data_IF_704686939709
#
_entry.id   IF_704686939709
#
_cell.length_a   1.000
_cell.length_b   1.000
_cell.length_c   1.000
_cell.angle_alpha   90.00
_cell.angle_beta   90.00
_cell.angle_gamma   90.00
#
_symmetry.space_group_name_H-M   'P 1'
#
loop_
_entity.id
_entity.type
_entity.pdbx_description
1 polymer ?
#
# COMPACT_ATOMS: atom_id res chain seq x y z
N UNK A 1 16.58 8.70 2.39
CA UNK A 1 15.22 9.32 2.75
C UNK A 1 14.19 9.07 2.25
N UNK A 2 13.62 9.74 1.14
CA UNK A 2 12.93 9.50 -0.57
C UNK A 2 12.84 8.10 -0.49
N UNK A 3 13.85 6.96 -0.68
CA UNK A 3 13.53 5.75 -0.41
C UNK A 3 12.34 4.85 0.10
N UNK A 4 12.34 5.41 1.51
CA UNK A 4 11.17 4.77 2.00
C UNK A 4 9.78 5.38 2.13
N UNK A 5 9.93 6.45 1.38
CA UNK A 5 8.59 7.55 0.98
C UNK A 5 8.10 6.52 -0.35
N UNK A 6 9.05 6.11 -1.07
CA UNK A 6 9.11 5.69 -2.22
C UNK A 6 8.50 4.26 -1.73
N UNK A 7 8.24 3.10 -1.33
CA UNK A 7 7.99 1.84 -0.30
C UNK A 7 6.39 1.90 -0.14
N UNK A 8 5.98 3.35 0.11
CA UNK A 8 4.50 3.28 0.79
C UNK A 8 3.62 3.72 -0.72
N UNK A 9 4.43 4.33 -1.60
CA UNK A 9 3.69 4.99 -2.60
C UNK A 9 3.30 3.76 -3.88
N UNK A 10 3.94 2.55 -3.84
CA UNK A 10 3.95 1.48 -4.89
C UNK A 10 2.64 0.81 -4.87
N UNK A 11 2.55 0.73 -3.35
CA UNK A 11 1.62 -0.16 -2.62
C UNK A 11 -0.01 0.35 -3.45
N UNK A 12 -0.13 0.77 -4.31
CA UNK A 12 -1.78 1.23 -4.64
C UNK A 12 -2.54 0.30 -5.15
N UNK A 13 -2.37 -0.78 -5.16
CA UNK A 13 -3.04 -1.93 -5.62
C UNK A 13 -3.60 -3.02 -4.92
N UNK A 14 -2.27 -3.53 -3.56
CA UNK A 14 -1.83 -3.94 -3.10
C UNK A 14 -2.22 -4.12 -1.63
N UNK A 15 -3.16 -4.84 -1.02
CA UNK A 15 -3.05 -5.06 0.60
C UNK A 15 -1.76 -5.59 0.92
N UNK A 16 -0.90 -5.09 1.09
CA UNK A 16 0.24 -5.40 1.78
C UNK A 16 0.42 -6.36 2.55
N UNK A 17 0.02 -7.63 2.18
CA UNK A 17 -0.12 -8.95 3.17
C UNK A 17 1.66 -9.42 2.86
N UNK A 18 2.00 -9.47 3.75
CA UNK A 18 3.59 -10.07 4.45
C UNK A 18 3.44 -11.71 4.06
N UNK A 19 2.15 -12.09 4.20
CA UNK A 19 2.17 -13.67 4.45
C UNK A 19 1.85 -14.38 3.44
N UNK A 20 2.31 -15.16 2.51
CA UNK A 20 2.29 -15.54 1.49
C UNK A 20 0.93 -16.39 1.30
N UNK A 21 0.35 -16.69 2.20
CA UNK A 21 -1.14 -17.98 2.65
C UNK A 21 -2.00 -17.09 1.59
N UNK A 22 -1.64 -15.49 2.26
CA UNK A 22 -3.09 -14.70 1.88
C UNK A 22 -2.54 -13.98 0.61
N UNK A 23 -1.14 -14.01 0.10
CA UNK A 23 -1.16 -13.35 -1.12
C UNK A 23 -1.62 -14.54 -1.90
N UNK A 24 -1.28 -15.75 -1.71
CA UNK A 24 -1.92 -16.76 -2.56
C UNK A 24 -3.31 -17.02 -2.91
N UNK A 25 -4.18 -16.64 -1.42
CA UNK A 25 -5.86 -15.95 -1.72
C UNK A 25 -6.00 -15.01 -1.97
N UNK A 26 -5.15 -14.17 -3.19
CA UNK A 26 -5.66 -12.97 -3.41
C UNK A 26 -5.81 -11.66 -2.45
N UNK A 27 -5.11 -12.49 -1.03
CA UNK A 27 -5.15 -11.06 -0.07
C UNK A 27 -7.04 -11.73 1.07
N UNK A 28 -7.78 -12.48 0.52
CA UNK A 28 -8.60 -13.13 1.45
C UNK A 28 -8.34 -13.74 2.01
N UNK A 29 -9.15 -14.34 2.98
CA UNK A 29 -9.14 -15.24 4.18
C UNK A 29 -8.26 -14.62 5.27
N UNK A 30 -8.25 -13.19 5.28
CA UNK A 30 -7.69 -12.46 6.64
C UNK A 30 -8.25 -12.31 7.34
N UNK A 31 -8.34 -11.20 8.12
CA UNK A 31 -9.50 -10.62 8.98
C UNK A 31 -9.86 -9.08 8.50
N UNK A 32 -11.02 -9.26 7.46
CA UNK A 32 -10.73 -8.01 7.03
C UNK A 32 -11.54 -6.92 7.51
N UNK A 33 -11.96 -6.98 9.28
CA UNK A 33 -12.99 -6.24 10.29
C UNK A 33 -12.81 -6.77 10.97
N UNK A 34 -12.82 -5.76 12.18
CA UNK A 34 -12.32 -6.09 13.95
C UNK A 34 -12.51 -7.14 14.63
N UNK A 35 -13.83 -7.76 14.36
CA UNK A 35 -14.79 -8.51 14.27
C UNK A 35 -14.46 -9.93 14.13
N UNK A 36 -13.92 -9.91 12.98
CA UNK A 36 -13.43 -11.26 12.47
C UNK A 36 -11.72 -11.74 12.71
N UNK A 37 -11.17 -11.06 13.51
CA UNK A 37 -10.45 -11.28 14.45
C UNK A 37 -10.64 -12.33 15.22
N UNK A 38 -12.04 -12.08 15.83
CA UNK A 38 -12.35 -12.93 17.14
C UNK A 38 -12.74 -14.28 16.60
N UNK A 39 -13.15 -14.33 15.40
CA UNK A 39 -13.57 -15.62 14.66
C UNK A 39 -12.19 -16.24 14.06
N UNK A 40 -11.25 -15.74 13.91
CA UNK A 40 -10.12 -16.66 13.63
C UNK A 40 -9.09 -16.84 14.84
N UNK A 41 -9.41 -16.56 15.81
CA UNK A 41 -8.64 -16.84 17.42
C UNK A 41 -8.58 -18.20 17.33
N UNK A 42 -9.36 -19.26 16.79
CA UNK A 42 -9.06 -20.48 16.52
C UNK A 42 -8.30 -21.30 15.81
N UNK A 43 -7.90 -20.39 14.90
CA UNK A 43 -6.90 -20.88 14.14
C UNK A 43 -5.84 -19.76 14.29
N UNK A 44 -4.92 -19.85 15.39
CA UNK A 44 -3.72 -19.15 15.10
C UNK A 44 -2.39 -19.16 14.45
N UNK A 45 -2.12 -19.11 13.62
CA UNK A 45 -0.92 -19.17 13.21
C UNK A 45 0.05 -17.89 13.17
N UNK A 46 1.25 -17.57 13.15
CA UNK A 46 2.28 -16.59 12.91
C UNK A 46 3.01 -16.71 11.73
N UNK A 47 2.62 -16.14 11.25
CA UNK A 47 3.68 -15.82 9.69
C UNK A 47 4.85 -14.82 10.15
N UNK A 48 6.04 -15.57 9.75
CA UNK A 48 7.32 -14.33 8.90
C UNK A 48 7.56 -14.71 7.52
N UNK A 49 7.22 -13.56 6.91
CA UNK A 49 7.74 -13.40 5.95
C UNK A 49 9.55 -13.42 5.42
N UNK A 50 9.66 -13.91 3.91
CA UNK A 50 10.73 -13.90 3.83
C UNK A 50 11.56 -13.14 2.83
N UNK A 51 12.24 -11.94 2.94
CA UNK A 51 12.01 -10.97 2.19
C UNK A 51 13.14 -11.21 1.09
N UNK A 52 12.72 -11.70 -0.25
CA UNK A 52 13.21 -12.68 -1.18
C UNK A 52 13.62 -11.49 -1.78
N UNK A 53 13.17 -9.91 -2.27
CA UNK A 53 13.11 -9.33 -2.86
C UNK A 53 14.53 -8.40 -2.59
N UNK A 54 15.12 -8.60 -1.06
CA UNK A 54 15.78 -7.87 -0.45
C UNK A 54 17.37 -9.03 -0.94
N UNK A 55 17.62 -10.08 -1.39
CA UNK A 55 18.58 -11.03 -2.20
C UNK A 55 18.90 -9.82 -3.22
N UNK A 56 18.31 -9.45 -3.90
CA UNK A 56 18.41 -8.74 -5.31
C UNK A 56 19.64 -7.74 -4.95
N UNK A 57 19.36 -6.64 -3.36
CA UNK A 57 19.51 -6.18 -2.81
C UNK A 57 21.10 -6.02 -2.78
N UNK A 58 21.23 -7.70 -1.77
CA UNK A 58 22.50 -7.65 -1.73
C UNK A 58 23.44 -8.22 -2.41
N UNK A 59 23.07 -8.86 -3.99
CA UNK A 59 24.42 -8.91 -4.85
C UNK A 59 24.65 -7.73 -5.38
N UNK A 60 24.24 -6.45 -5.27
CA UNK A 60 24.65 -5.33 -5.96
C UNK A 60 24.43 -3.73 -5.14
N UNK A 61 24.74 -4.46 -4.03
CA UNK A 61 24.37 -2.53 -3.02
C UNK A 61 24.86 -1.63 -3.43
N UNK A 62 26.04 -1.71 -3.71
CA UNK A 62 26.11 -0.03 -4.70
C UNK A 62 25.60 0.62 -5.84
N UNK A 63 24.45 0.07 -6.57
CA UNK A 63 23.64 1.12 -7.21
C UNK A 63 22.36 1.84 -6.34
N UNK A 64 22.52 1.48 -5.25
CA UNK A 64 21.62 2.19 -4.56
C UNK A 64 22.54 3.46 -3.37
N UNK A 65 23.60 3.66 -3.76
CA UNK A 65 24.47 4.77 -2.71
C UNK A 65 24.00 5.92 -4.35
N UNK A 66 23.11 6.91 -3.40
CA UNK A 66 23.10 8.31 -4.80
C UNK A 66 24.72 8.61 -4.90
N UNK A 67 25.84 8.99 -4.34
CA UNK A 67 27.11 9.75 -4.22
C UNK A 67 27.81 8.77 -5.15
N UNK A 68 27.39 8.10 -5.35
CA UNK A 68 28.26 7.46 -6.55
C UNK A 68 27.92 7.30 -8.27
N UNK A 69 29.19 7.20 -8.96
CA UNK A 69 28.37 7.14 -10.75
C UNK A 69 27.74 5.78 -11.05
N UNK A 70 27.85 5.08 -9.96
CA UNK A 70 26.92 3.34 -10.15
C UNK A 70 25.57 3.74 -9.81
N UNK A 71 24.98 4.80 -9.34
CA UNK A 71 23.59 4.98 -8.90
C UNK A 71 22.96 4.46 -10.28
N UNK A 72 22.24 3.89 -9.72
CA UNK A 72 20.98 3.36 -10.70
C UNK A 72 20.04 4.00 -10.36
N UNK A 73 18.99 5.28 -10.79
CA UNK A 73 17.70 5.64 -9.99
C UNK A 73 16.54 4.81 -10.49
N UNK A 74 16.31 3.79 -11.23
CA UNK A 74 15.47 3.37 -11.56
C UNK A 74 15.40 1.95 -11.42
N UNK A 75 16.39 1.68 -11.19
CA UNK A 75 16.98 -0.09 -9.71
C UNK A 75 16.05 0.70 -8.27
N UNK A 76 16.68 1.72 -8.11
CA UNK A 76 16.52 2.16 -7.01
C UNK A 76 14.70 2.24 -6.81
N UNK A 77 14.27 3.01 -7.78
CA UNK A 77 12.64 3.07 -7.52
C UNK A 77 12.22 1.54 -7.68
N UNK A 78 12.40 0.54 -9.03
CA UNK A 78 12.15 -0.77 -9.06
C UNK A 78 11.84 -1.25 -7.45
N UNK A 79 13.45 -1.38 -6.40
CA UNK A 79 13.41 -1.87 -5.61
C UNK A 79 12.78 -0.86 -4.34
N UNK A 80 12.11 0.23 -4.54
CA UNK A 80 11.10 0.96 -3.50
C UNK A 80 10.02 0.51 -3.50
N UNK A 81 9.70 0.43 -5.18
CA UNK A 81 8.10 -0.59 -5.32
C UNK A 81 7.89 -1.87 -4.96
N UNK A 82 9.11 -2.67 -4.32
CA UNK A 82 8.60 -3.91 -4.22
C UNK A 82 10.19 -4.52 -3.37
N UNK A 83 10.15 -4.15 -2.22
CA UNK A 83 11.16 -4.25 -1.27
C UNK A 83 11.21 -5.73 -0.68
N UNK A 84 10.30 -6.92 -0.85
CA UNK A 84 10.37 -7.96 0.16
C UNK A 84 10.11 -8.94 -1.12
N UNK A 85 9.23 -8.76 -2.08
CA UNK A 85 9.19 -9.49 -3.09
C UNK A 85 10.08 -9.51 -3.90
N UNK A 86 10.11 -11.06 -4.54
CA UNK A 86 10.81 -10.74 -5.89
C UNK A 86 9.75 -11.12 -7.52
N UNK A 87 9.99 -9.96 -8.06
CA UNK A 87 9.21 -9.72 -9.43
C UNK A 87 10.06 -10.40 -10.49
N UNK A 88 9.12 -11.33 -11.50
CA UNK A 88 9.71 -11.08 -12.45
C UNK A 88 9.29 -10.41 -13.96
N UNK A 89 10.46 -10.14 -14.56
CA UNK A 89 10.33 -9.72 -15.68
C UNK A 89 10.43 -8.02 -15.77
N UNK A 90 10.16 -7.59 -15.19
CA UNK A 90 10.16 -6.14 -14.85
C UNK A 90 11.45 -4.99 -15.63
N UNK A 91 12.16 -5.89 -16.13
CA UNK A 91 13.36 -5.06 -16.73
C UNK A 91 13.04 -5.33 -18.15
N UNK A 92 12.02 -5.93 -18.76
CA UNK A 92 11.20 -5.25 -19.90
C UNK A 92 10.35 -4.61 -20.30
N UNK A 93 9.71 -3.66 -18.99
CA UNK A 93 9.07 -2.18 -19.03
C UNK A 93 10.48 -0.92 -18.34
N UNK A 94 11.21 -0.72 -19.25
CA UNK A 94 11.79 0.13 -19.16
C UNK A 94 11.34 1.32 -19.34
N UNK A 95 10.86 2.03 -20.16
CA UNK A 95 10.75 2.80 -20.89
C UNK A 95 10.15 3.99 -20.00
N UNK A 96 9.02 3.14 -19.47
CA UNK A 96 8.25 4.25 -18.17
C UNK A 96 9.22 4.72 -17.02
N UNK A 97 10.00 3.84 -16.35
CA UNK A 97 10.78 3.89 -15.35
C UNK A 97 11.87 4.49 -16.08
N UNK A 98 12.33 4.70 -17.28
CA UNK A 98 13.50 5.80 -17.44
C UNK A 98 13.02 7.18 -17.61
N UNK A 99 11.75 6.76 -18.16
CA UNK A 99 11.14 8.58 -18.20
C UNK A 99 10.86 9.38 -17.23
N UNK A 100 10.57 8.25 -15.48
CA UNK A 100 10.70 9.07 -14.72
C UNK A 100 11.78 9.01 -13.99
N UNK A 101 12.94 8.52 -14.28
CA UNK A 101 13.99 9.19 -13.74
C UNK A 101 14.71 9.78 -14.27
N UNK A 102 14.81 10.02 -15.69
CA UNK A 102 14.92 10.94 -16.28
C UNK A 102 14.00 12.50 -15.63
N UNK A 103 12.75 12.47 -15.65
CA UNK A 103 12.28 13.81 -15.35
C UNK A 103 12.72 13.80 -13.50
N UNK A 104 12.94 12.89 -12.95
CA UNK A 104 13.49 12.95 -11.35
C UNK A 104 14.80 13.15 -11.47
N UNK A 105 15.76 12.85 -12.29
CA UNK A 105 17.30 13.44 -12.59
C UNK A 105 17.25 14.90 -12.98
N UNK A 106 16.39 15.26 -13.38
CA UNK A 106 16.11 16.68 -14.10
C UNK A 106 17.12 16.53 -15.40
N UNK A 107 17.48 15.66 -16.12
CA UNK A 107 18.13 15.55 -17.36
C UNK A 107 18.07 16.94 -18.20
N UNK A 108 18.94 17.23 -18.44
CA UNK A 108 18.69 18.44 -19.10
C UNK A 108 17.90 18.89 -21.18
N UNK A 109 17.97 17.88 -20.88
CA UNK A 109 17.18 17.24 -22.73
C UNK A 109 16.21 16.20 -22.69
N UNK A 110 15.10 15.75 -22.38
CA UNK A 110 14.36 14.66 -22.44
C UNK A 110 14.09 14.19 -24.00
N UNK A 111 14.70 13.52 -24.14
CA UNK A 111 14.03 13.38 -25.48
C UNK A 111 13.05 12.49 -25.31
N UNK A 112 11.57 13.38 -25.27
CA UNK A 112 10.75 12.82 -25.29
C UNK A 112 10.03 12.12 -26.14
N UNK A 113 10.78 11.58 -27.64
CA UNK A 113 10.44 11.13 -28.53
C UNK A 113 11.17 9.38 -28.14
N UNK A 114 11.59 9.30 -27.41
CA UNK A 114 12.54 8.15 -26.46
C UNK A 114 11.37 7.12 -26.27
N UNK A 115 10.43 8.17 -25.41
CA UNK A 115 9.48 7.36 -24.41
C UNK A 115 8.18 7.79 -25.19
N UNK A 116 7.87 7.96 -26.37
CA UNK A 116 6.59 7.55 -27.35
C UNK A 116 5.88 6.19 -27.58
N UNK A 117 4.68 6.25 -27.14
CA UNK A 117 4.13 4.79 -27.10
C UNK A 117 4.15 4.11 -25.79
N UNK A 118 4.64 5.20 -24.52
CA UNK A 118 4.95 4.20 -23.40
C UNK A 118 3.60 4.41 -22.78
N UNK A 119 2.41 4.62 -23.13
CA UNK A 119 0.92 4.42 -22.78
C UNK A 119 0.77 4.86 -21.00
N UNK A 120 1.15 6.07 -20.85
CA UNK A 120 1.50 7.01 -19.89
C UNK A 120 0.02 7.70 -19.87
N UNK A 121 -0.32 6.89 -17.97
CA UNK A 121 -2.13 7.58 -17.71
C UNK A 121 -1.92 9.34 -17.60
N UNK A 122 -3.42 9.86 -17.48
CA UNK A 122 -2.89 11.16 -17.09
C UNK A 122 -3.05 11.21 -16.05
N UNK A 123 -3.56 10.30 -14.73
CA UNK A 123 -2.98 10.37 -13.86
C UNK A 123 -3.04 9.03 -13.08
N UNK A 124 -1.46 8.79 -11.92
CA UNK A 124 -1.54 7.79 -11.08
C UNK A 124 -1.86 8.11 -10.11
N UNK A 125 -2.47 7.34 -8.68
CA UNK A 125 -2.56 7.40 -7.65
C UNK A 125 -2.22 6.11 -6.85
N UNK A 126 -1.18 6.21 -5.63
CA UNK A 126 -0.85 5.22 -4.35
C UNK A 126 -1.14 5.70 -3.30
N UNK A 127 -1.61 4.62 -2.86
CA UNK A 127 -1.99 4.80 -1.45
C UNK A 127 -1.68 3.33 -0.49
N UNK A 128 -1.57 3.96 0.91
CA UNK A 128 -0.76 2.91 1.63
C UNK A 128 -1.17 3.11 2.87
N UNK A 129 -1.83 1.99 3.69
CA UNK A 129 -2.24 1.74 5.20
C UNK A 129 -1.31 0.84 5.83
N UNK A 130 -0.91 0.94 6.98
CA UNK A 130 -0.13 -0.17 7.34
C UNK A 130 -0.41 0.20 9.72
N UNK A 131 -0.94 -0.44 9.93
CA UNK A 131 -1.49 -0.03 11.65
C UNK A 131 -1.53 -1.10 11.94
N UNK A 132 -0.29 -2.21 11.97
CA UNK A 132 -0.68 -3.00 13.18
C UNK A 132 -0.53 -2.84 14.78
N UNK A 133 -1.55 -3.80 15.10
CA UNK A 133 -1.86 -3.61 16.93
C UNK A 133 -2.02 -4.57 17.63
N UNK A 134 -1.22 -4.66 18.63
CA UNK A 134 -0.81 -5.74 19.46
C UNK A 134 -0.90 -5.27 20.96
N UNK A 135 -2.27 -6.46 21.55
CA UNK A 135 -2.48 -5.85 22.54
C UNK A 135 -3.03 -7.18 23.32
N UNK A 136 -3.85 -7.10 24.59
CA UNK A 136 -4.58 -7.80 24.94
C UNK A 136 -5.83 -7.20 25.35
N UNK A 137 -7.01 -8.78 25.50
CA UNK A 137 -8.46 -8.56 25.57
C UNK A 137 -8.44 -9.11 27.08
N UNK A 138 -8.99 -8.01 28.02
CA UNK A 138 -9.31 -7.88 29.36
C UNK A 138 -10.64 -8.80 29.40
N UNK A 139 -10.78 -9.97 29.78
CA UNK A 139 -12.45 -10.67 29.87
C UNK A 139 -13.44 -10.01 30.97
N UNK A 140 -14.29 -9.21 30.35
CA UNK A 140 -15.07 -8.58 31.81
C UNK A 140 -16.23 -10.45 32.23
N UNK A 141 -16.55 -10.75 31.51
CA UNK A 141 -17.50 -11.66 31.19
C UNK A 141 -16.81 -13.26 30.22
N UNK A 142 -16.94 -14.08 30.74
CA UNK A 142 -16.58 -15.11 29.92
C UNK A 142 -17.86 -16.70 30.41
N UNK A 143 -18.25 -17.17 29.38
CA UNK A 143 -18.70 -18.36 29.61
C UNK A 143 -18.29 -19.44 28.35
N UNK A 144 -19.18 -20.63 28.54
CA UNK A 144 -18.79 -21.20 27.28
C UNK A 144 -19.65 -20.87 26.07
N UNK A 145 -20.15 -20.12 26.16
CA UNK A 145 -20.79 -19.69 24.53
C UNK A 145 -21.02 -17.83 24.26
N UNK A 146 -20.11 -17.31 25.19
CA UNK A 146 -20.47 -15.69 25.10
C UNK A 146 -18.86 -15.32 26.05
N UNK A 147 -18.47 -14.20 25.72
CA UNK A 147 -17.52 -13.57 25.92
C UNK A 147 -18.02 -11.98 25.79
N UNK A 148 -17.23 -11.10 26.77
CA UNK A 148 -17.28 -9.86 26.43
C UNK A 148 -16.10 -9.60 27.27
N UNK A 149 -15.12 -8.01 26.84
CA UNK A 149 -14.42 -8.01 27.07
C UNK A 149 -13.58 -7.07 26.50
N UNK A 150 -12.77 -6.05 27.16
CA UNK A 150 -11.93 -5.07 26.88
C UNK A 150 -10.82 -5.25 26.18
N UNK A 151 -10.19 -4.80 24.93
CA UNK A 151 -9.03 -4.47 24.60
C UNK A 151 -7.93 -3.62 24.71
N UNK A 152 -6.95 -3.35 24.73
CA UNK A 152 -5.92 -2.70 24.90
C UNK A 152 -4.61 -3.41 24.12
N UNK A 153 -4.56 -1.73 23.57
CA UNK A 153 -3.10 -2.32 22.38
C UNK A 153 -2.64 -1.04 22.17
N UNK A 154 -1.45 -1.13 21.31
CA UNK A 154 -0.60 -0.41 20.85
C UNK A 154 0.03 -0.53 19.68
N UNK A 155 0.32 0.08 18.82
CA UNK A 155 1.24 -0.35 17.33
C UNK A 155 1.93 0.99 16.45
N UNK A 156 2.80 0.77 15.30
CA UNK A 156 2.74 1.97 14.56
C UNK A 156 1.63 2.01 13.62
N UNK A 157 1.59 3.41 13.00
CA UNK A 157 0.67 3.84 12.38
C UNK A 157 1.22 4.51 11.11
N UNK A 158 1.29 3.41 10.11
CA UNK A 158 2.35 4.27 9.06
C UNK A 158 0.89 4.46 7.75
N UNK A 159 0.61 6.37 7.18
CA UNK A 159 0.02 5.93 6.08
C UNK A 159 0.95 6.84 5.13
N UNK A 160 0.40 6.53 4.06
CA UNK A 160 0.59 7.28 2.37
C UNK A 160 0.28 7.42 1.90
N UNK A 161 0.11 8.21 1.09
CA UNK A 161 -0.63 8.76 -0.15
C UNK A 161 0.28 9.32 -1.52
N UNK A 162 0.47 8.71 -2.70
CA UNK A 162 1.10 9.71 -3.29
C UNK A 162 0.34 10.02 -4.76
N UNK A 163 0.79 11.09 -5.44
CA UNK A 163 -0.23 11.41 -6.89
C UNK A 163 0.65 11.87 -7.83
N UNK A 164 0.73 11.33 -9.00
CA UNK A 164 1.28 12.06 -9.94
C UNK A 164 0.20 12.39 -11.34
N UNK A 165 0.06 13.90 -11.78
CA UNK A 165 -0.58 14.12 -12.69
C UNK A 165 0.35 14.39 -14.21
N UNK A 166 -0.29 13.68 -15.11
CA UNK A 166 0.56 14.68 -16.22
C UNK A 166 -0.23 15.58 -17.00
N UNK A 167 0.27 16.36 -17.68
CA UNK A 167 -0.28 17.21 -18.33
C UNK A 167 -1.02 16.66 -19.57
N UNK A 168 -2.39 16.97 -20.05
CA UNK A 168 -2.87 16.50 -21.00
C UNK A 168 -1.98 16.46 -22.49
N UNK A 169 -1.28 17.35 -22.61
CA UNK A 169 -0.21 17.60 -24.19
C UNK A 169 0.84 16.49 -24.14
N UNK A 170 1.88 16.80 -23.21
CA UNK A 170 2.48 15.76 -22.68
C UNK A 170 1.97 14.04 -22.77
N UNK A 171 0.98 14.12 -22.21
CA UNK A 171 0.84 13.03 -22.32
C UNK A 171 0.21 12.12 -23.74
N UNK A 172 -0.25 13.35 -24.14
CA UNK A 172 -1.08 13.27 -25.99
C UNK A 172 0.95 12.11 -26.57
N UNK A 173 1.80 13.61 -26.61
CA UNK A 173 3.13 13.24 -26.88
C UNK A 173 3.74 11.66 -26.88
N UNK A 174 3.84 11.76 -25.53
CA UNK A 174 3.91 10.22 -24.65
C UNK A 174 3.42 9.02 -25.24
N UNK A 175 1.99 9.29 -25.81
CA UNK A 175 1.03 8.39 -25.86
C UNK A 175 1.63 7.82 -27.71
N UNK A 176 1.79 9.04 -27.89
CA UNK A 176 2.28 8.66 -29.75
C UNK A 176 0.89 9.07 -30.57
N UNK A 177 0.05 9.96 -29.83
CA UNK A 177 -1.13 10.14 -30.12
C UNK A 177 -1.48 11.93 -30.68
N UNK A 178 0.00 12.49 -30.34
CA UNK A 178 -0.22 14.15 -30.49
C UNK A 178 1.16 14.09 -31.31
N UNK A 179 1.39 15.27 -32.22
CA UNK A 179 2.05 16.53 -32.84
C UNK A 179 3.86 15.98 -31.69
N UNK A 180 4.86 15.87 -32.65
CA UNK A 180 6.32 15.77 -32.15
C UNK A 180 6.70 17.08 -31.63
N UNK A 181 6.35 18.02 -32.09
CA UNK A 181 6.36 19.56 -31.55
C UNK A 181 5.24 20.15 -31.62
N UNK A 182 4.84 20.64 -30.03
CA UNK A 182 3.87 22.06 -29.48
C UNK A 182 4.70 23.11 -29.32
N UNK A 183 4.23 24.06 -30.18
CA UNK A 183 4.98 25.46 -30.21
C UNK A 183 4.17 26.33 -28.89
N UNK A 184 5.06 26.87 -28.38
CA UNK A 184 4.75 27.66 -26.95
C UNK A 184 3.61 26.87 -26.13
N UNK A 185 4.21 25.69 -25.27
CA UNK A 185 3.19 25.30 -24.86
C UNK A 185 4.22 24.65 -23.55
N UNK A 186 3.09 24.81 -22.41
CA UNK A 186 4.16 24.36 -21.66
C UNK A 186 3.69 23.03 -20.95
N UNK A 187 4.36 21.95 -20.94
CA UNK A 187 4.10 20.66 -20.71
C UNK A 187 4.83 20.14 -19.10
N UNK A 188 3.87 19.85 -18.18
CA UNK A 188 4.01 19.49 -16.93
C UNK A 188 3.33 18.34 -16.71
N UNK A 189 4.75 17.93 -15.52
CA UNK A 189 4.07 16.83 -14.71
C UNK A 189 3.91 17.72 -13.12
N UNK A 190 2.88 17.19 -12.43
CA UNK A 190 2.40 17.39 -11.05
C UNK A 190 2.73 16.00 -10.90
N UNK A 191 3.38 16.12 -9.22
CA UNK A 191 2.87 15.42 -8.26
C UNK A 191 3.04 15.55 -7.06
N UNK A 192 2.61 14.72 -5.80
CA UNK A 192 2.73 15.03 -4.34
C UNK A 192 2.82 13.82 -3.79
N UNK A 193 3.11 13.77 -2.51
CA UNK A 193 3.01 12.46 -1.43
C UNK A 193 3.00 12.98 0.08
N UNK A 194 2.36 12.30 0.40
CA UNK A 194 1.81 12.91 2.00
C UNK A 194 2.24 11.40 3.29
N UNK A 195 3.29 11.44 3.67
CA UNK A 195 3.34 10.03 4.52
C UNK A 195 3.44 10.59 5.92
N UNK A 196 2.53 9.45 6.74
CA UNK A 196 2.01 10.34 8.30
C UNK A 196 2.73 8.80 8.65
N UNK A 197 3.76 8.74 10.11
CA UNK A 197 4.15 8.01 10.90
C UNK A 197 3.76 8.14 12.55
N UNK A 198 2.56 7.68 12.87
CA UNK A 198 2.32 8.18 14.33
C UNK A 198 2.22 6.67 14.80
N UNK A 199 2.39 6.73 16.38
CA UNK A 199 1.63 5.50 17.46
C UNK A 199 0.41 5.76 17.99
N UNK A 200 -0.13 4.43 17.46
CA UNK A 200 -1.27 3.93 17.78
C UNK A 200 -1.27 3.58 19.29
N UNK A 201 -2.26 4.04 20.05
CA UNK A 201 -2.91 3.49 21.26
C UNK A 201 -4.40 3.43 21.63
N UNK A 202 -4.77 2.00 21.42
CA UNK A 202 -5.98 1.47 20.91
C UNK A 202 -6.14 1.01 22.10
N UNK A 203 -7.50 1.28 22.36
CA UNK A 203 -8.78 0.34 23.16
C UNK A 203 -10.05 0.09 22.96
N UNK A 204 -10.48 -1.23 23.01
CA UNK A 204 -11.36 -1.15 22.08
C UNK A 204 -12.78 -2.50 22.82
N UNK A 205 -13.75 -2.71 22.55
CA UNK A 205 -14.94 -3.48 22.71
C UNK A 205 -15.08 -4.51 22.39
N UNK A 206 -15.04 -5.94 23.02
CA UNK A 206 -14.78 -7.46 22.20
C UNK A 206 -16.11 -7.92 22.72
N UNK A 207 -16.68 -8.43 22.39
CA UNK A 207 -18.11 -9.90 22.49
C UNK A 207 -18.31 -10.34 21.44
N UNK A 208 -18.79 -12.05 22.22
CA UNK A 208 -19.61 -12.75 21.27
C UNK A 208 -21.10 -13.22 22.15
N UNK A 209 -21.74 -13.18 21.34
CA UNK A 209 -23.31 -13.39 21.32
C UNK A 209 -23.83 -14.46 21.49
N UNK A 210 -24.20 -15.62 21.63
CA UNK A 210 -24.76 -16.62 21.12
C UNK A 210 -26.07 -16.47 20.63
N UNK A 211 -25.93 -17.33 19.27
CA UNK A 211 -26.89 -17.25 18.21
C UNK A 211 -27.00 -18.71 17.71
N UNK A 212 -28.23 -19.05 17.48
CA UNK A 212 -28.55 -20.11 16.71
C UNK A 212 -28.25 -21.49 17.14
N UNK A 213 -28.49 -21.62 18.35
CA UNK A 213 -28.79 -22.69 19.50
C UNK A 213 -29.10 -23.81 18.70
N UNK A 214 -27.92 -24.81 17.95
CA UNK A 214 -27.63 -26.07 18.29
C UNK A 214 -27.16 -27.02 18.48
N UNK A 215 -27.28 -28.30 18.87
CA UNK A 215 -26.57 -29.75 19.36
C UNK A 215 -25.09 -30.05 18.89
N UNK A 216 -24.82 -29.01 17.77
CA UNK A 216 -23.56 -29.89 16.59
C UNK A 216 -22.40 -29.49 17.40
N UNK A 217 -21.61 -30.32 17.15
CA UNK A 217 -20.28 -29.90 17.61
C UNK A 217 -19.27 -28.84 16.88
N UNK A 218 -20.07 -28.32 15.96
CA UNK A 218 -19.51 -27.17 15.55
C UNK A 218 -20.26 -25.75 16.16
N UNK A 219 -21.13 -26.34 17.58
CA UNK A 219 -22.05 -25.06 17.88
C UNK A 219 -21.33 -24.12 18.67
N UNK A 220 -20.01 -24.66 19.04
CA UNK A 220 -18.57 -23.72 19.63
C UNK A 220 -18.51 -22.44 19.18
N UNK A 221 -18.64 -22.29 17.50
CA UNK A 221 -18.48 -21.13 16.91
C UNK A 221 -19.53 -20.53 16.68
N UNK A 222 -20.56 -21.16 16.53
CA UNK A 222 -21.87 -20.22 16.12
C UNK A 222 -22.56 -18.98 17.21
N UNK A 223 -22.71 -17.86 16.37
CA UNK A 223 -22.78 -16.57 17.18
C UNK A 223 -22.69 -15.14 16.43
N UNK A 224 -22.99 -14.55 17.29
CA UNK A 224 -22.43 -12.50 16.41
C UNK A 224 -21.16 -12.30 17.42
N UNK A 225 -20.58 -12.22 16.56
CA UNK A 225 -19.14 -11.26 17.26
C UNK A 225 -18.99 -10.00 16.89
N UNK A 226 -18.97 -9.16 18.01
CA UNK A 226 -19.00 -7.67 17.18
C UNK A 226 -17.58 -6.79 18.30
N UNK A 227 -17.22 -5.93 17.94
CA UNK A 227 -15.75 -5.42 18.00
C UNK A 227 -15.91 -3.89 17.44
N UNK A 228 -15.51 -3.08 18.83
CA UNK A 228 -15.16 -1.67 17.97
C UNK A 228 -14.00 -1.24 18.42
N UNK A 229 -12.84 -0.79 18.01
CA UNK A 229 -11.52 0.12 18.43
C UNK A 229 -11.97 1.70 18.46
N UNK A 230 -11.33 2.15 19.53
CA UNK A 230 -10.83 3.54 19.28
C UNK A 230 -9.06 3.60 19.26
N UNK A 231 -8.79 4.39 18.50
CA UNK A 231 -7.51 4.64 18.31
C UNK A 231 -7.12 5.88 18.28
N UNK A 232 -6.19 6.40 19.64
CA UNK A 232 -5.51 7.36 19.52
C UNK A 232 -4.06 7.82 18.65
N UNK A 233 -4.28 8.81 18.25
CA UNK A 233 -2.82 8.61 17.36
C UNK A 233 -1.73 9.68 17.61
N UNK A 234 -0.57 9.24 17.94
CA UNK A 234 0.32 10.37 18.84
C UNK A 234 1.29 10.38 17.26
N UNK A 235 1.28 11.39 16.04
CA UNK A 235 2.23 12.05 15.61
C UNK A 235 3.50 12.26 15.38
N UNK A 236 4.23 10.82 15.25
CA UNK A 236 5.82 11.20 15.18
C UNK A 236 6.61 11.80 13.66
N UNK A 237 6.14 11.93 12.91
CA UNK A 237 6.49 12.66 11.60
C UNK A 237 5.71 12.69 10.71
N UNK A 238 5.39 13.75 10.12
CA UNK A 238 4.77 14.06 8.99
C UNK A 238 5.50 14.35 7.52
N UNK A 239 5.66 14.06 6.61
CA UNK A 239 6.22 14.68 5.59
C UNK A 239 5.39 14.98 4.37
N UNK A 240 4.57 15.68 3.67
CA UNK A 240 4.04 15.79 3.44
C UNK A 240 4.53 16.90 1.95
N UNK A 241 4.72 16.68 0.55
CA UNK A 241 5.11 17.48 -0.51
C UNK A 241 4.81 17.41 -1.73
N UNK A 242 4.75 18.28 -2.75
CA UNK A 242 3.87 18.81 -3.91
C UNK A 242 5.19 19.46 -4.63
N UNK A 243 5.20 18.49 -5.83
CA UNK A 243 6.92 18.84 -6.96
C UNK A 243 5.80 19.08 -8.19
N UNK A 244 6.63 20.53 -9.02
CA UNK A 244 5.73 20.44 -10.17
C UNK A 244 7.49 20.73 -11.17
N UNK A 245 7.23 19.17 -12.05
CA UNK A 245 8.01 20.03 -13.23
C UNK A 245 7.17 20.88 -14.62
N UNK A 246 8.07 21.37 -15.13
CA UNK A 246 7.51 22.36 -16.33
C UNK A 246 8.21 22.47 -17.23
N UNK A 247 8.09 22.01 -18.40
CA UNK A 247 9.26 22.27 -19.44
C UNK A 247 8.40 23.16 -20.61
N UNK A 248 8.96 24.28 -20.87
CA UNK A 248 8.37 25.33 -22.21
C UNK A 248 8.81 24.64 -23.14
N UNK A 249 8.08 25.13 -24.53
CA UNK A 249 8.29 24.60 -25.73
C UNK A 249 8.44 26.27 -26.26
N UNK A 250 9.58 26.77 -27.21
CA UNK A 250 9.55 27.47 -27.88
C UNK A 250 8.85 27.55 -29.25
N UNK A 251 8.96 28.80 -29.95
CA UNK A 251 7.96 28.65 -31.48
C UNK A 251 8.02 27.93 -32.25
N UNK A 252 9.72 26.54 -31.99
CA UNK A 252 9.29 25.81 -32.87
C UNK A 252 8.85 24.32 -32.10
N UNK A 253 8.69 24.57 -31.15
CA UNK A 253 8.18 23.64 -30.20
C UNK A 253 9.22 22.44 -29.31
N UNK A 254 10.57 23.17 -29.50
CA UNK A 254 11.56 22.66 -29.18
C UNK A 254 11.69 23.40 -27.22
N UNK A 255 11.66 22.36 -26.35
CA UNK A 255 12.42 22.39 -25.11
C UNK A 255 13.19 24.12 -25.23
N UNK A 256 12.62 24.84 -24.14
CA UNK A 256 12.91 26.03 -24.07
C UNK A 256 14.16 26.25 -23.00
N UNK A 257 15.62 26.20 -23.21
CA UNK A 257 16.94 26.82 -22.59
C UNK A 257 16.25 27.41 -21.16
N UNK A 258 15.66 28.87 -21.55
CA UNK A 258 15.41 29.64 -20.93
C UNK A 258 13.78 29.80 -20.01
N UNK A 259 13.67 28.95 -19.71
CA UNK A 259 11.72 29.26 -19.36
C UNK A 259 11.71 30.19 -18.30
N UNK A 260 10.38 30.53 -18.53
CA UNK A 260 9.81 31.94 -18.00
C UNK A 260 9.67 31.27 -16.10
N UNK A 261 9.15 30.51 -16.13
CA UNK A 261 9.02 29.82 -14.60
C UNK A 261 9.54 28.60 -14.36
N UNK A 262 10.14 28.34 -13.23
CA UNK A 262 11.17 28.25 -12.53
C UNK A 262 10.49 25.84 -13.18
N UNK A 263 11.57 25.74 -13.78
CA UNK A 263 11.25 24.10 -14.36
C UNK A 263 10.96 22.90 -13.65
N UNK A 264 11.98 23.53 -12.15
CA UNK A 264 11.31 22.80 -11.20
C UNK A 264 10.94 23.40 -9.69
N UNK A 265 9.72 23.25 -9.39
CA UNK A 265 9.35 23.74 -7.65
C UNK A 265 8.70 22.71 -6.92
N UNK A 266 9.97 22.55 -5.84
CA UNK A 266 9.41 21.38 -4.70
C UNK A 266 8.55 22.09 -3.26
N UNK A 267 7.48 21.85 -3.03
CA UNK A 267 6.87 22.35 -2.09
C UNK A 267 6.87 21.34 -0.83
N UNK A 268 7.53 21.09 -0.07
CA UNK A 268 7.89 20.32 1.14
C UNK A 268 7.42 20.82 2.71
N UNK A 269 6.49 20.30 3.35
CA UNK A 269 6.42 20.27 4.96
C UNK A 269 6.44 19.58 5.53
N UNK A 270 7.11 19.95 6.41
CA UNK A 270 7.55 18.41 7.64
C UNK A 270 7.02 18.91 9.37
N UNK A 271 6.56 18.26 9.87
CA UNK A 271 5.97 18.20 11.08
C UNK A 271 6.97 16.85 12.00
N UNK A 272 6.80 17.14 13.25
CA UNK A 272 7.01 15.88 14.34
C UNK A 272 6.12 16.05 15.65
N UNK A 273 5.02 17.00 15.06
CA UNK A 273 3.96 16.89 16.72
C UNK A 273 2.76 16.59 16.13
N UNK A 274 2.15 16.00 15.98
CA UNK A 274 0.55 15.50 15.78
C UNK A 274 -0.52 14.67 16.55
N UNK A 275 -1.51 14.81 16.68
CA UNK A 275 -2.41 14.22 16.76
C UNK A 275 -3.50 14.25 16.31
N UNK A 276 -4.38 12.98 16.54
CA UNK A 276 -5.44 12.11 15.68
C UNK A 276 -6.19 11.17 16.72
N UNK A 277 -7.20 10.97 15.84
CA UNK A 277 -7.75 9.40 16.15
C UNK A 277 -8.40 8.53 14.89
N UNK A 278 -8.54 7.52 15.20
CA UNK A 278 -9.52 6.67 14.16
C UNK A 278 -10.24 5.85 14.95
N UNK A 279 -11.49 5.33 14.37
CA UNK A 279 -12.58 4.36 14.55
C UNK A 279 -13.09 2.99 14.35
N UNK A 280 -12.79 2.11 14.91
CA UNK A 280 -12.87 0.83 13.56
C UNK A 280 -14.46 0.55 14.20
N UNK A 281 -15.12 -0.17 13.08
CA UNK A 281 -16.21 -1.18 13.88
C UNK A 281 -16.54 -2.59 13.06
N UNK A 282 -16.98 -3.63 13.78
CA UNK A 282 -16.78 -5.05 12.70
C UNK A 282 -17.66 -5.82 13.37
N UNK A 283 -19.16 -6.34 12.68
CA UNK A 283 -19.84 -7.60 13.00
C UNK A 283 -19.01 -8.65 12.33
N UNK A 284 -19.38 -9.87 12.98
CA UNK A 284 -18.98 -11.18 12.28
C UNK A 284 -20.04 -12.16 12.52
N UNK A 285 -21.15 -12.61 11.76
CA UNK A 285 -21.73 -13.74 11.92
C UNK A 285 -21.57 -15.26 11.75
N UNK A 286 -21.46 -15.76 12.63
CA UNK A 286 -20.81 -17.43 12.38
C UNK A 286 -22.05 -18.37 12.46
N UNK A 287 -21.95 -19.28 11.95
CA UNK A 287 -23.14 -20.07 11.24
C UNK A 287 -23.17 -21.61 10.43
N UNK A 288 -22.60 -22.66 11.93
CA UNK A 288 -22.27 -23.60 11.03
C UNK A 288 -20.57 -23.73 10.36
N UNK A 289 -20.82 -23.70 9.07
CA UNK A 289 -19.87 -23.40 8.00
C UNK A 289 -19.40 -22.36 7.36
N UNK A 290 -20.38 -21.44 7.58
CA UNK A 290 -20.74 -20.02 7.29
C UNK A 290 -19.94 -18.83 8.06
N UNK A 291 -19.07 -18.26 7.66
CA UNK A 291 -18.84 -17.02 8.30
C UNK A 291 -19.18 -15.75 7.31
N UNK A 292 -20.17 -14.69 8.16
CA UNK A 292 -20.39 -13.07 7.36
C UNK A 292 -20.00 -12.26 8.09
N UNK A 293 -19.07 -11.59 7.70
CA UNK A 293 -18.38 -10.36 8.12
C UNK A 293 -18.60 -8.66 7.15
N UNK A 294 -18.81 -7.69 8.03
CA UNK A 294 -19.15 -6.60 7.92
C UNK A 294 -18.44 -5.91 8.54
N UNK A 295 -17.78 -4.50 7.68
CA UNK A 295 -16.92 -3.75 9.17
C UNK A 295 -16.66 -2.27 7.77
N UNK A 296 -16.55 -0.91 9.00
CA UNK A 296 -15.80 -0.04 8.79
C UNK A 296 -14.47 0.39 9.77
N UNK A 297 -13.73 0.59 8.62
CA UNK A 297 -12.84 1.07 9.60
C UNK A 297 -11.99 2.66 9.10
N UNK A 298 -11.55 3.40 10.02
CA UNK A 298 -11.00 4.63 9.66
C UNK A 298 -11.99 5.47 10.08
N UNK A 299 -12.75 5.32 10.54
CA UNK A 299 -14.29 6.45 10.55
C UNK A 299 -13.37 7.46 11.26
N UNK A 300 -13.45 8.60 10.93
CA UNK A 300 -13.09 9.83 11.47
C UNK A 300 -11.41 10.04 11.67
N UNK A 301 -10.66 9.04 10.91
CA UNK A 301 -9.52 8.93 11.11
C UNK A 301 -8.61 10.27 10.29
N UNK A 302 -7.56 11.11 11.22
CA UNK A 302 -7.75 11.86 10.94
C UNK A 302 -6.29 12.69 12.20
N UNK A 303 -5.02 13.23 11.34
CA UNK A 303 -4.10 13.48 12.26
C UNK A 303 -4.07 14.86 12.48
N UNK A 304 -3.76 15.99 13.18
CA UNK A 304 -4.04 17.37 13.28
C UNK A 304 -2.48 17.60 13.84
N UNK A 305 -1.57 18.29 12.68
CA UNK A 305 -0.51 18.51 12.77
C UNK A 305 -0.22 19.74 12.93
N UNK A 306 1.38 19.93 13.43
CA UNK A 306 1.63 21.55 14.46
C UNK A 306 2.79 21.33 14.00
N UNK A 307 3.81 22.64 14.25
CA UNK A 307 4.75 22.72 14.45
C UNK A 307 5.56 22.67 12.66
N UNK A 308 4.54 22.61 11.89
CA UNK A 308 5.22 22.66 10.14
C UNK A 308 6.00 23.74 9.17
N UNK A 309 7.29 23.01 9.50
CA UNK A 309 8.34 23.59 8.26
C UNK A 309 7.98 23.41 7.44
N UNK A 310 8.10 24.64 6.55
CA UNK A 310 7.84 24.53 5.07
C UNK A 310 9.36 24.50 4.55
N UNK A 311 9.43 23.94 3.59
CA UNK A 311 10.91 23.83 2.75
C UNK A 311 10.42 24.23 0.89
N UNK A 312 11.14 25.03 0.23
CA UNK A 312 10.48 25.62 -0.98
C UNK A 312 11.68 24.96 -1.26
N UNK A 313 11.82 24.32 -2.42
CA UNK A 313 13.30 24.17 -3.57
C UNK A 313 13.05 24.27 -5.00
N UNK A 314 13.58 25.12 -5.64
CA UNK A 314 13.30 25.41 -6.78
C UNK A 314 14.47 25.57 -7.63
N UNK A 315 14.31 24.74 -9.05
CA UNK A 315 15.46 25.05 -9.95
C UNK A 315 15.50 26.24 -10.96
N UNK A 316 16.81 27.11 -10.62
CA UNK A 316 16.36 28.32 -11.36
C UNK A 316 17.04 28.21 -12.77
N UNK A 317 18.31 27.12 -12.92
CA UNK A 317 18.46 27.60 -14.83
C UNK A 317 18.85 25.70 -15.05
N UNK A 318 18.69 26.03 -16.42
CA UNK A 318 18.91 24.67 -16.91
C UNK A 318 20.11 24.48 -17.65
N UNK A 319 20.75 25.66 -17.86
CA UNK A 319 22.01 26.03 -18.39
C UNK A 319 23.33 26.14 -18.00
N UNK A 320 23.60 26.77 -16.73
CA UNK A 320 24.56 27.16 -16.07
C UNK A 320 24.85 26.46 -14.58
N UNK A 321 24.39 24.41 -14.80
CA UNK A 321 24.59 24.02 -13.92
C UNK A 321 23.71 24.02 -13.17
N UNK A 322 22.60 22.85 -12.64
CA UNK A 322 21.64 22.85 -12.18
C UNK A 322 21.67 23.79 -10.33
N UNK A 323 20.94 24.97 -10.39
CA UNK A 323 21.20 26.24 -9.68
C UNK A 323 19.87 25.72 -8.80
N UNK A 324 20.07 25.00 -7.15
CA UNK A 324 18.73 24.60 -6.61
C UNK A 324 18.79 25.84 -5.35
N UNK A 325 17.58 26.76 -5.60
CA UNK A 325 17.45 27.58 -4.45
C UNK A 325 16.77 26.93 -3.51
N UNK A 326 17.24 26.78 -2.16
CA UNK A 326 16.40 25.95 -0.66
C UNK A 326 15.90 27.06 0.54
N UNK A 327 14.83 27.10 0.48
CA UNK A 327 14.67 28.17 1.29
C UNK A 327 13.52 27.49 2.39
N UNK A 328 14.31 27.57 3.81
CA UNK A 328 13.62 26.73 4.82
C UNK A 328 12.56 27.82 5.62
N UNK A 329 11.65 27.83 5.25
CA UNK A 329 10.86 28.90 6.38
C UNK A 329 10.57 28.03 7.81
N UNK A 330 10.67 29.06 8.84
CA UNK A 330 10.48 28.59 10.34
C UNK A 330 9.16 28.12 10.62
N UNK A 331 9.01 27.21 11.23
CA UNK A 331 7.50 26.54 11.92
C UNK A 331 6.47 27.44 13.05
N UNK A 332 5.85 28.60 11.65
CA UNK A 332 4.77 29.33 12.07
C UNK A 332 3.48 29.01 11.15
N UNK A 333 3.22 28.22 10.60
CA UNK A 333 2.43 27.94 9.59
C UNK A 333 1.23 27.51 10.55
N UNK A 334 0.43 27.42 9.94
CA UNK A 334 -1.17 27.16 10.85
C UNK A 334 -1.52 25.32 10.80
N UNK A 335 -1.73 25.38 11.94
CA UNK A 335 -2.21 23.69 11.96
C UNK A 335 -2.54 23.01 10.44
N UNK A 336 -1.72 21.65 9.83
CA UNK A 336 -2.92 21.13 8.74
C UNK A 336 -3.21 20.00 9.67
N UNK A 337 -4.53 19.90 9.01
CA UNK A 337 -4.80 18.86 8.79
C UNK A 337 -5.04 17.69 7.78
N UNK A 338 -4.88 16.28 7.85
CA UNK A 338 -4.69 15.35 7.12
C UNK A 338 -5.57 14.00 7.44
N UNK A 339 -6.70 14.25 6.42
CA UNK A 339 -7.49 12.69 6.35
C UNK A 339 -7.34 11.48 5.67
N UNK A 340 -8.04 10.51 5.94
CA UNK A 340 -7.86 9.36 5.55
C UNK A 340 -9.56 8.79 4.91
N UNK A 341 -10.09 8.07 3.94
CA UNK A 341 -10.95 7.92 3.52
C UNK A 341 -11.37 6.89 4.26
N UNK A 342 -12.82 6.68 4.90
CA UNK A 342 -13.31 5.12 6.00
C UNK A 342 -13.41 4.16 4.75
N UNK A 343 -12.87 2.56 5.08
CA UNK A 343 -12.95 1.65 4.25
C UNK A 343 -14.05 0.76 5.05
N UNK A 344 -15.12 0.74 4.03
CA UNK A 344 -16.07 -0.52 4.26
C UNK A 344 -15.66 -1.71 4.01
N UNK A 345 -15.89 -3.15 4.75
CA UNK A 345 -15.47 -3.86 4.10
C UNK A 345 -16.75 -5.20 4.17
N UNK A 346 -16.88 -6.09 3.86
CA UNK A 346 -17.78 -6.94 3.89
C UNK A 346 -17.24 -8.33 3.41
N UNK A 347 -17.65 -9.37 4.22
CA UNK A 347 -16.85 -10.63 3.59
C UNK A 347 -17.64 -11.72 3.99
N UNK A 348 -17.38 -12.50 3.33
CA UNK A 348 -18.18 -14.23 3.39
C UNK A 348 -17.08 -15.66 3.10
N UNK A 349 -17.02 -16.31 4.46
CA UNK A 349 -16.49 -17.66 4.49
C UNK A 349 -17.43 -18.78 4.22
N UNK A 350 -16.67 -19.74 3.61
CA UNK A 350 -17.46 -21.30 3.77
C UNK A 350 -15.96 -22.47 4.27
N UNK A 351 -16.77 -22.90 4.81
CA UNK A 351 -15.15 -23.84 5.43
C UNK A 351 -15.85 -25.20 5.77
N UNK A 352 -15.44 -26.46 4.83
CA UNK A 352 -14.85 -27.70 4.78
C UNK A 352 -14.15 -27.95 5.75
N UNK A 353 -14.11 -29.16 5.62
CA UNK A 353 -12.90 -30.46 6.56
C UNK A 353 -11.64 -29.88 5.28
N UNK A 354 -11.70 -30.19 4.10
CA UNK A 354 -10.48 -30.12 3.11
C UNK A 354 -10.68 -28.80 2.05
N UNK A 355 -11.61 -27.96 2.36
CA UNK A 355 -11.25 -26.86 1.51
C UNK A 355 -12.34 -25.66 2.14
N UNK A 356 -11.61 -24.43 2.20
CA UNK A 356 -12.04 -23.14 2.27
C UNK A 356 -12.10 -22.54 1.11
N UNK A 357 -13.81 -21.74 1.14
CA UNK A 357 -13.71 -20.53 -0.07
C UNK A 357 -13.88 -18.97 1.16
N UNK A 358 -13.24 -18.03 0.54
CA UNK A 358 -13.17 -17.02 0.45
C UNK A 358 -13.79 -16.35 -0.16
N UNK A 359 -14.41 -14.80 0.35
CA UNK A 359 -15.00 -13.75 -0.51
C UNK A 359 -14.98 -12.18 0.09
N UNK A 360 -14.35 -11.43 -0.43
CA UNK A 360 -14.08 -10.14 0.23
C UNK A 360 -14.62 -9.16 -0.63
N UNK A 361 -15.01 -7.42 -0.37
CA UNK A 361 -15.66 -6.73 -0.64
C UNK A 361 -15.12 -5.57 0.12
N UNK A 362 -13.97 -4.42 -0.66
CA UNK A 362 -13.54 -3.41 0.65
C UNK A 362 -13.79 -1.95 -0.92
N UNK A 363 -14.45 -1.13 -0.08
CA UNK A 363 -14.37 0.34 -0.74
C UNK A 363 -13.60 0.95 0.41
N UNK A 364 -12.82 2.02 -0.26
CA UNK A 364 -12.11 3.45 0.57
C UNK A 364 -11.16 3.57 0.13
N UNK A 365 -10.16 3.64 1.22
CA UNK A 365 -9.04 4.40 1.14
C UNK A 365 -8.03 3.95 -0.02
N UNK A 366 -8.36 2.38 -0.59
CA UNK A 366 -7.55 1.60 -1.66
C UNK A 366 -8.49 1.29 -2.84
N UNK A 367 -9.53 2.24 -3.20
CA UNK A 367 -10.65 2.15 -4.11
C UNK A 367 -11.43 0.83 -4.07
N UNK A 368 -12.36 0.30 -4.76
CA UNK A 368 -12.59 -0.81 -4.79
C UNK A 368 -12.17 -1.85 -4.89
N UNK A 369 -12.16 -2.79 -4.24
CA UNK A 369 -11.28 -4.25 -4.18
C UNK A 369 -12.53 -5.50 -3.97
N UNK A 370 -12.51 -6.40 -4.88
CA UNK A 370 -13.09 -7.36 -4.79
C UNK A 370 -12.03 -8.69 -4.78
N UNK A 371 -12.40 -9.76 -3.40
CA UNK A 371 -11.00 -10.62 -3.41
C UNK A 371 -11.84 -12.28 -3.83
N UNK A 372 -11.42 -13.02 -4.29
CA UNK A 372 -11.63 -14.72 -4.07
C UNK A 372 -10.77 -15.28 -4.11
N UNK A 373 -10.64 -16.37 -3.11
CA UNK A 373 -10.05 -17.58 -2.76
C UNK A 373 -10.06 -18.66 -2.39
N UNK A 374 -9.87 -19.82 -2.52
CA UNK A 374 -10.12 -21.27 -2.39
C UNK A 374 -8.78 -21.72 -1.87
N UNK A 375 -9.24 -22.72 -0.76
CA UNK A 375 -7.65 -23.16 -0.65
C UNK A 375 -8.36 -24.34 -0.14
N UNK A 376 -7.56 -25.79 -0.85
CA UNK A 376 -7.72 -27.22 -0.69
C UNK A 376 -6.41 -27.88 -0.01
N UNK A 377 -7.03 -28.68 1.16
CA UNK A 377 -5.61 -29.49 2.42
C UNK A 377 -5.38 -30.86 1.39
N UNK A 378 -4.29 -31.06 1.15
CA UNK A 378 -3.81 -32.28 1.01
C UNK A 378 -3.16 -32.78 2.13
N UNK A 379 -4.02 -33.29 2.92
CA UNK A 379 -2.73 -33.61 4.02
C UNK A 379 -1.46 -32.75 4.67
N UNK A 380 -0.62 -32.97 4.54
CA UNK A 380 0.85 -32.24 4.59
C UNK A 380 0.77 -30.80 3.39
N UNK A 381 0.10 -31.22 2.34
CA UNK A 381 0.64 -29.73 1.46
C UNK A 381 -1.32 -28.99 1.81
N UNK A 382 -1.03 -27.77 1.13
CA UNK A 382 -2.24 -26.81 0.98
C UNK A 382 -2.44 -26.13 -0.35
N UNK A 383 -2.95 -26.54 -1.11
CA UNK A 383 -3.14 -25.49 -2.25
C UNK A 383 -4.30 -24.58 -2.07
N UNK A 384 -3.86 -23.32 -3.19
CA UNK A 384 -4.66 -22.23 -3.14
C UNK A 384 -4.18 -21.43 -4.45
N UNK A 385 -5.57 -21.34 -4.52
CA UNK A 385 -5.87 -20.32 -5.93
C UNK A 385 -7.07 -18.98 -5.38
N UNK A 386 -6.72 -18.46 -6.42
CA UNK A 386 -7.41 -17.20 -6.09
C UNK A 386 -7.44 -15.98 -7.11
N UNK A 387 -8.34 -15.62 -7.52
CA UNK A 387 -8.26 -13.45 -7.88
C UNK A 387 -8.89 -12.52 -7.60
N UNK A 388 -8.21 -11.28 -7.51
CA UNK A 388 -8.27 -9.89 -6.83
C UNK A 388 -8.71 -9.06 -8.25
N UNK A 389 -9.49 -8.48 -8.19
CA UNK A 389 -9.93 -7.00 -8.66
C UNK A 389 -9.50 -5.93 -8.01
N UNK A 390 -8.41 -5.16 -8.75
CA UNK A 390 -8.57 -3.91 -7.93
C UNK A 390 -8.50 -2.74 -8.83
N UNK A 391 -9.18 -1.59 -8.44
CA UNK A 391 -9.00 -0.78 -9.82
C UNK A 391 -9.35 -0.85 -11.43
N UNK A 392 -9.68 -1.84 -11.28
CA UNK A 392 -10.11 -2.26 -12.72
C UNK A 392 -9.62 -3.05 -13.48
N UNK A 393 -8.62 -3.69 -12.67
CA UNK A 393 -7.52 -4.55 -13.06
C UNK A 393 -7.80 -5.71 -12.43
N UNK A 394 -7.94 -7.10 -12.63
CA UNK A 394 -7.38 -8.34 -12.40
C UNK A 394 -6.38 -8.74 -11.92
N UNK A 395 -6.00 -9.45 -10.84
CA UNK A 395 -4.58 -10.16 -10.56
C UNK A 395 -5.01 -10.98 -10.31
N UNK A 396 -4.48 -12.49 -11.16
CA UNK A 396 -4.49 -13.66 -10.75
C UNK A 396 -3.31 -13.87 -9.24
N UNK A 397 -3.85 -15.04 -8.36
CA UNK A 397 -2.75 -15.65 -7.63
C UNK A 397 -3.01 -16.40 -7.50
N UNK A 398 -1.74 -17.52 -6.86
CA UNK A 398 -2.08 -19.05 -6.39
C UNK A 398 -0.67 -19.60 -5.81
N UNK A 399 -0.68 -20.61 -4.65
CA UNK A 399 0.42 -20.67 -4.06
C UNK A 399 -0.21 -22.15 -3.40
N UNK A 400 1.36 -22.57 -2.60
CA UNK A 400 1.33 -24.11 -2.09
C UNK A 400 1.44 -23.60 -0.41
N UNK A 401 0.63 -24.37 0.52
CA UNK A 401 1.51 -24.17 1.51
C UNK A 401 2.59 -25.61 1.90
N UNK A 402 3.05 -26.00 2.68
CA UNK A 402 3.78 -27.59 3.32
C UNK A 402 4.01 -27.55 4.92
N UNK A 403 3.58 -28.35 5.38
CA UNK A 403 3.21 -28.42 6.71
C UNK A 403 4.92 -29.43 7.07
N UNK A 404 5.94 -28.82 7.67
CA UNK A 404 6.61 -29.32 7.72
C UNK A 404 6.92 -30.44 9.29
N UNK A 405 6.45 -29.62 10.27
CA UNK A 405 5.59 -30.07 11.63
C UNK A 405 4.58 -30.12 11.55
N UNK A 406 3.49 -30.54 12.93
CA UNK A 406 2.24 -30.37 13.45
C UNK A 406 2.44 -28.86 13.88
N UNK A 407 3.26 -27.91 13.97
CA UNK A 407 3.61 -26.25 14.15
C UNK A 407 4.46 -25.41 13.52
N UNK A 408 4.96 -26.20 12.73
CA UNK A 408 5.94 -25.52 11.64
C UNK A 408 5.67 -25.98 9.96
N UNK A 409 5.28 -24.85 9.29
CA UNK A 409 5.21 -24.86 7.53
C UNK A 409 5.84 -23.68 6.91
N UNK A 410 6.26 -23.93 5.55
CA UNK A 410 6.51 -23.18 4.69
C UNK A 410 5.11 -22.45 3.77
N UNK A 411 5.17 -20.88 3.11
CA UNK A 411 3.89 -20.54 2.11
C UNK A 411 5.18 -20.01 1.03
N UNK A 412 4.62 -20.39 -0.02
CA UNK A 412 4.95 -19.98 -1.18
C UNK A 412 3.68 -19.53 -2.03
N UNK A 413 3.92 -18.38 -2.81
CA UNK A 413 2.70 -17.64 -3.70
C UNK A 413 3.25 -16.50 -4.79
N UNK A 414 2.51 -17.28 -5.66
CA UNK A 414 3.14 -16.53 -7.14
C UNK A 414 1.95 -15.93 -7.24
N UNK A 415 1.84 -14.49 -7.68
CA UNK A 415 0.84 -13.50 -8.12
C UNK A 415 0.94 -12.65 -8.94
N UNK A 416 0.09 -12.30 -9.46
CA UNK A 416 0.19 -11.01 -10.60
C UNK A 416 0.14 -9.71 -9.95
N UNK A 417 1.36 -8.53 -10.66
CA UNK A 417 1.43 -7.62 -9.88
C UNK A 417 1.71 -6.57 -11.03
N UNK A 418 1.01 -5.00 -10.45
CA UNK A 418 1.19 -3.72 -11.76
C UNK A 418 1.53 -2.76 -10.89
N UNK A 419 2.48 -1.74 -10.65
CA UNK A 419 2.40 -0.87 -10.82
C UNK A 419 2.51 0.00 -11.68
N UNK A 420 2.22 1.63 -11.35
CA UNK A 420 1.76 2.47 -12.06
C UNK A 420 2.87 2.76 -13.53
N UNK A 421 4.31 2.32 -12.66
CA UNK A 421 5.52 2.96 -13.23
C UNK A 421 5.59 1.17 -14.92
N UNK A 422 4.75 0.57 -14.58
CA UNK A 422 4.37 -0.14 -15.25
C UNK A 422 3.41 -0.70 -16.91
N UNK A 423 3.74 -0.91 -17.51
CA UNK A 423 3.09 -1.11 -19.02
C UNK A 423 1.72 -2.32 -18.69
N UNK A 424 2.64 -3.93 -18.27
CA UNK A 424 2.39 -4.87 -18.04
C UNK A 424 2.26 -5.54 -16.77
N UNK A 425 1.13 -6.56 -16.14
CA UNK A 425 1.47 -7.55 -15.32
C UNK A 425 2.44 -7.62 -15.34
N UNK A 426 2.79 -8.20 -13.88
CA UNK A 426 3.98 -9.02 -13.68
C UNK A 426 3.88 -10.19 -12.74
N UNK A 427 4.72 -11.18 -12.53
CA UNK A 427 4.45 -11.92 -11.67
C UNK A 427 5.54 -11.86 -10.27
N UNK A 428 4.89 -11.53 -9.38
CA UNK A 428 5.65 -11.94 -7.97
C UNK A 428 5.54 -12.93 -7.10
N UNK A 429 6.54 -13.29 -6.30
CA UNK A 429 7.46 -14.34 -5.36
C UNK A 429 6.91 -13.70 -4.49
N UNK A 430 6.42 -14.37 -3.55
CA UNK A 430 6.01 -14.41 -2.03
C UNK A 430 6.53 -15.56 -1.23
N UNK A 431 7.43 -15.55 -0.29
CA UNK A 431 7.60 -17.06 0.56
C UNK A 431 8.08 -16.32 2.11
N UNK A 432 7.27 -17.53 3.00
CA UNK A 432 6.95 -17.32 4.40
C UNK A 432 6.51 -18.13 5.06
N UNK A 433 7.22 -18.10 6.34
CA UNK A 433 7.14 -19.29 7.22
C UNK A 433 6.20 -19.03 8.52
N UNK A 434 5.25 -20.21 8.56
CA UNK A 434 4.51 -20.47 9.06
C UNK A 434 4.13 -21.16 10.40
N UNK A 435 3.79 -20.54 11.57
CA UNK A 435 3.92 -21.10 12.85
C UNK A 435 2.72 -21.50 13.83
N UNK A 436 2.23 -22.20 13.63
CA UNK A 436 0.69 -22.92 13.96
C UNK A 436 0.91 -22.81 15.69
N UNK A 437 0.08 -21.88 16.28
CA UNK A 437 -0.24 -21.96 17.82
C UNK A 437 -1.05 -22.82 17.53
N UNK A 438 -1.53 -24.25 18.57
CA UNK A 438 -2.08 -24.83 19.30
C UNK A 438 -2.93 -24.64 20.53
#
# INVERSE_FOLDING_TARGET
MLLLTATASSASAQNYSFDARRIALGGAGGTPNVASELVERQRRYKSIFIPVGLIKVLSNVRVFYPNREDFDFSRAVEFGTSPFHFVFGRREDINRRELFADIVQASVEPDLNAYRGSDVPSSAFAEGLVSPTWGKTFMLREDDRSFQGIFVGAGPYLAARAYALFDGELTRILNGSGDRYVPAATLGVGGGETDQLALSITGGYRARFPMFVQDSAEAGRNGMYVAANYHYLHGLRLDDFNALLQLETDSAGLVSPHPQAPPFALDWHTSSSGRGLALDFGVTFVRNRWDFGAGVSGVANRIKWSKITRHNVALVSLVDGNEFVHVKLPPTGPPRQFELPVTYTGDVAYHREKWSLFTEFSHGFQGNNYLTGLEYRLGKVELRGAGRVSQGNWYPSGGAGFNLTRNFGVDAALYGTRTFLETKAHVGLALSLRFDKR
#
